data_IF_227039280371
#
_entry.id   IF_227039280371
#
_cell.length_a   1.000
_cell.length_b   1.000
_cell.length_c   1.000
_cell.angle_alpha   90.00
_cell.angle_beta   90.00
_cell.angle_gamma   90.00
#
_symmetry.space_group_name_H-M   'P 1'
#
loop_
_entity.id
_entity.type
_entity.pdbx_description
1 polymer ?
#
# COMPACT_ATOMS: atom_id res chain seq x y z
N UNK A 1 29.79 -8.66 -22.35
CA UNK A 1 28.12 -8.15 -22.39
C UNK A 1 27.88 -7.96 -21.09
N UNK A 2 27.56 -6.68 -20.51
CA UNK A 2 27.33 -6.44 -18.96
C UNK A 2 25.84 -6.81 -18.64
N UNK A 3 26.21 -7.38 -17.28
CA UNK A 3 24.84 -8.23 -16.70
C UNK A 3 23.89 -7.06 -16.60
N UNK A 4 22.57 -7.38 -17.03
CA UNK A 4 21.13 -6.28 -17.31
C UNK A 4 20.93 -5.76 -15.59
N UNK A 5 20.42 -4.79 -15.63
CA UNK A 5 20.03 -4.14 -13.86
C UNK A 5 18.59 -4.95 -13.61
N UNK A 6 18.24 -4.93 -12.62
CA UNK A 6 17.16 -5.52 -12.12
C UNK A 6 15.73 -4.01 -12.46
N UNK A 7 14.87 -4.86 -13.48
CA UNK A 7 13.82 -3.76 -13.55
C UNK A 7 13.35 -2.93 -12.42
N UNK A 8 12.92 -1.33 -11.97
CA UNK A 8 12.24 -1.06 -11.11
C UNK A 8 10.97 -0.41 -11.37
N UNK A 9 10.41 -1.24 -10.39
CA UNK A 9 8.54 -1.18 -10.19
C UNK A 9 8.37 0.39 -9.27
N UNK A 10 8.07 1.12 -10.12
CA UNK A 10 7.24 2.74 -9.30
C UNK A 10 5.81 2.43 -9.12
N UNK A 11 5.52 2.80 -7.91
CA UNK A 11 4.24 3.06 -7.28
C UNK A 11 3.83 4.59 -6.35
N UNK A 12 2.67 4.82 -7.00
CA UNK A 12 2.44 5.85 -6.27
C UNK A 12 1.19 5.46 -5.59
N UNK A 13 1.15 6.28 -4.31
CA UNK A 13 0.39 6.00 -3.01
C UNK A 13 -0.25 7.46 -3.27
N UNK A 14 -1.52 7.51 -3.49
CA UNK A 14 -2.29 8.64 -3.31
C UNK A 14 -3.17 8.45 -2.02
N UNK A 15 -3.56 9.66 -1.15
CA UNK A 15 -4.41 10.07 -0.39
C UNK A 15 -4.62 11.31 -0.56
N UNK A 16 -5.83 11.65 -1.54
CA UNK A 16 -6.33 12.57 -1.89
C UNK A 16 -8.14 12.65 -1.06
N UNK A 17 -9.18 13.19 -1.11
CA UNK A 17 -10.33 13.47 -0.70
C UNK A 17 -10.91 13.05 -1.75
N UNK A 18 -10.56 13.14 -2.99
CA UNK A 18 -11.08 12.83 -4.08
C UNK A 18 -10.15 11.57 -4.76
N UNK A 19 -10.85 11.09 -6.08
CA UNK A 19 -10.14 10.02 -6.75
C UNK A 19 -9.17 10.63 -7.64
N UNK A 20 -8.13 9.90 -7.60
CA UNK A 20 -7.21 10.10 -9.08
C UNK A 20 -7.59 10.54 -10.37
N UNK A 21 -7.13 11.74 -10.56
CA UNK A 21 -7.44 12.34 -11.78
C UNK A 21 -6.50 12.51 -12.87
N UNK A 22 -5.19 12.67 -12.98
CA UNK A 22 -3.83 12.61 -13.52
C UNK A 22 -3.68 11.45 -14.14
N UNK A 23 -2.87 11.64 -15.44
CA UNK A 23 -2.27 10.40 -16.14
C UNK A 23 -1.28 9.30 -15.30
N UNK A 24 -1.17 8.25 -15.70
CA UNK A 24 -0.56 7.08 -15.14
C UNK A 24 1.07 7.06 -15.71
N UNK A 25 1.40 7.77 -16.50
CA UNK A 25 3.00 8.19 -16.86
C UNK A 25 3.66 9.47 -15.43
N UNK A 26 4.90 8.99 -15.24
CA UNK A 26 5.58 9.96 -14.10
C UNK A 26 5.68 11.40 -15.04
N UNK A 27 5.43 11.75 -16.50
CA UNK A 27 5.73 12.72 -16.94
C UNK A 27 4.12 13.22 -17.58
N UNK A 28 2.80 12.77 -16.69
CA UNK A 28 2.15 13.33 -16.73
C UNK A 28 1.57 14.32 -15.96
N UNK A 29 2.27 14.05 -14.79
CA UNK A 29 2.36 14.31 -13.33
C UNK A 29 3.47 14.93 -12.59
N UNK A 30 4.90 15.64 -13.45
CA UNK A 30 5.75 16.58 -13.13
C UNK A 30 5.82 17.44 -13.96
N UNK A 31 6.48 18.45 -13.31
CA UNK A 31 6.38 20.10 -14.01
C UNK A 31 7.37 20.04 -14.50
N UNK A 32 7.19 19.76 -16.17
CA UNK A 32 8.49 19.79 -17.29
C UNK A 32 9.09 21.19 -17.60
N UNK A 33 10.26 21.56 -16.84
CA UNK A 33 10.28 23.38 -17.37
C UNK A 33 10.44 23.89 -18.80
N UNK A 34 11.21 22.67 -19.55
CA UNK A 34 11.21 22.88 -20.94
C UNK A 34 11.31 21.96 -21.64
N UNK A 35 10.45 22.06 -22.83
CA UNK A 35 10.42 20.83 -23.52
C UNK A 35 11.64 20.03 -24.09
N UNK A 36 12.94 20.42 -24.71
CA UNK A 36 14.13 20.06 -24.37
C UNK A 36 14.58 18.58 -23.19
N UNK A 37 13.98 19.04 -22.14
CA UNK A 37 14.26 18.33 -21.26
C UNK A 37 13.02 17.07 -20.94
N UNK A 38 12.67 16.71 -21.53
CA UNK A 38 11.62 15.60 -21.74
C UNK A 38 12.26 13.80 -21.93
N UNK A 39 13.56 14.21 -23.03
CA UNK A 39 14.47 12.71 -23.03
C UNK A 39 14.80 12.48 -21.58
N UNK A 40 15.22 13.40 -20.91
CA UNK A 40 16.04 13.06 -19.77
C UNK A 40 14.84 12.85 -18.69
N UNK A 41 13.66 12.94 -18.48
CA UNK A 41 12.51 12.77 -17.93
C UNK A 41 12.19 10.74 -17.79
N UNK A 42 12.14 10.11 -16.91
CA UNK A 42 11.92 9.02 -17.16
C UNK A 42 10.10 8.52 -17.69
N UNK A 43 9.70 8.27 -18.62
CA UNK A 43 8.38 7.65 -19.10
C UNK A 43 8.15 6.47 -18.77
N UNK A 44 7.90 6.19 -17.32
CA UNK A 44 7.28 4.87 -16.71
C UNK A 44 6.21 5.06 -16.70
N UNK A 45 5.27 4.05 -16.96
CA UNK A 45 4.54 3.71 -16.19
C UNK A 45 4.14 3.60 -14.77
N UNK A 46 3.30 4.24 -13.71
CA UNK A 46 3.82 3.30 -11.86
C UNK A 46 2.32 3.22 -11.76
N UNK A 47 2.32 1.98 -10.84
CA UNK A 47 1.13 1.05 -10.15
C UNK A 47 0.35 2.12 -9.11
N UNK A 48 -0.51 2.83 -9.35
CA UNK A 48 -1.20 3.66 -8.75
C UNK A 48 -2.30 2.62 -7.97
N UNK A 49 -1.68 2.88 -6.30
CA UNK A 49 -2.61 2.78 -4.98
C UNK A 49 -3.66 4.32 -4.55
N UNK A 50 -4.94 4.56 -5.01
CA UNK A 50 -5.44 5.04 -4.77
C UNK A 50 -6.73 5.00 -3.79
N UNK A 51 -6.05 5.52 -2.33
CA UNK A 51 -6.86 5.06 -1.36
C UNK A 51 -8.12 5.52 -0.89
N UNK A 52 -8.57 6.91 -1.66
CA UNK A 52 -9.89 7.18 -1.70
C UNK A 52 -10.50 6.37 -2.71
N UNK A 53 -10.52 5.97 -3.73
CA UNK A 53 -10.92 5.03 -4.69
C UNK A 53 -11.43 3.60 -4.13
N UNK A 54 -10.06 2.96 -3.39
CA UNK A 54 -9.86 1.76 -3.44
C UNK A 54 -10.91 1.05 -1.99
N UNK A 55 -11.55 -0.20 -2.46
CA UNK A 55 -12.16 -0.81 -1.21
C UNK A 55 -10.99 -1.67 -0.27
N UNK A 56 -11.18 -1.06 1.09
CA UNK A 56 -10.35 -2.10 2.13
C UNK A 56 -10.49 -3.25 1.97
N UNK A 57 -11.45 -3.93 1.48
CA UNK A 57 -11.28 -5.51 1.18
C UNK A 57 -10.67 -5.96 -0.06
N UNK A 58 -10.25 -5.39 -0.31
CA UNK A 58 -9.33 -5.72 -1.69
C UNK A 58 -8.06 -6.06 -0.84
N UNK A 59 -7.82 -6.15 0.04
CA UNK A 59 -6.41 -6.21 0.78
C UNK A 59 -6.56 -7.39 1.93
N UNK A 60 -7.09 -8.11 1.97
CA UNK A 60 -7.78 -9.10 3.03
C UNK A 60 -6.48 -10.10 2.83
N UNK A 61 -5.12 -10.34 1.95
CA UNK A 61 -4.27 -11.22 2.08
C UNK A 61 -3.07 -10.65 3.17
N UNK A 62 -3.18 -9.51 3.56
CA UNK A 62 -2.13 -8.91 4.48
C UNK A 62 -2.83 -7.93 5.68
N UNK A 63 -3.56 -8.11 6.75
CA UNK A 63 -3.99 -7.73 7.94
C UNK A 63 -3.31 -6.26 8.33
N UNK A 64 -1.87 -6.03 8.35
CA UNK A 64 -1.50 -4.92 8.31
C UNK A 64 -1.59 -3.89 7.32
N UNK A 65 -1.48 -4.33 5.66
CA UNK A 65 -2.25 -3.49 4.80
C UNK A 65 -3.39 -3.08 4.78
N UNK A 66 -4.10 -4.25 5.39
CA UNK A 66 -5.49 -3.66 5.27
C UNK A 66 -5.61 -2.44 6.28
N UNK A 67 -4.62 -2.24 7.69
CA UNK A 67 -5.14 -1.77 8.53
C UNK A 67 -4.39 -0.17 7.98
N UNK A 68 -3.12 -0.30 7.56
CA UNK A 68 -3.00 0.87 6.72
C UNK A 68 -3.84 1.55 6.06
N UNK A 69 -4.51 1.41 5.05
CA UNK A 69 -5.06 1.53 4.33
C UNK A 69 -6.57 1.90 4.89
N UNK A 70 -6.75 1.65 6.23
CA UNK A 70 -8.31 2.00 6.76
C UNK A 70 -7.36 3.68 7.15
N UNK A 71 -5.85 3.51 7.94
CA UNK A 71 -5.53 4.60 8.94
C UNK A 71 -5.60 5.63 7.66
N UNK A 72 -5.33 5.06 6.51
CA UNK A 72 -4.68 6.38 5.46
C UNK A 72 -6.33 7.61 4.88
N UNK A 73 -6.85 5.95 4.31
CA UNK A 73 -7.87 6.38 4.15
C UNK A 73 -9.15 7.15 4.99
N UNK A 74 -8.99 6.51 6.14
CA UNK A 74 -10.40 7.62 7.06
C UNK A 74 -9.63 9.07 7.85
N UNK A 75 -7.99 8.98 7.40
CA UNK A 75 -7.40 10.12 8.56
C UNK A 75 -8.08 11.10 8.62
N UNK A 76 -8.79 12.29 7.73
CA UNK A 76 -9.27 13.09 7.67
C UNK A 76 -10.91 12.93 7.72
N UNK A 77 -11.32 11.92 7.42
CA UNK A 77 -12.89 11.41 7.83
C UNK A 77 -13.39 11.22 9.24
N UNK A 78 -14.78 12.34 9.41
CA UNK A 78 -15.55 12.44 10.75
C UNK A 78 -15.72 10.36 11.45
N UNK A 79 -15.47 9.77 10.16
CA UNK A 79 -15.68 8.17 11.16
C UNK A 79 -14.17 7.88 11.18
N UNK A 80 -12.93 8.62 11.73
CA UNK A 80 -11.94 7.99 11.95
C UNK A 80 -11.58 7.29 13.20
N UNK A 81 -12.35 7.73 14.10
CA UNK A 81 -12.38 7.40 15.59
C UNK A 81 -12.81 6.32 15.64
N UNK A 82 -14.38 5.84 14.52
CA UNK A 82 -14.58 4.34 14.61
C UNK A 82 -13.83 3.20 13.88
N UNK A 83 -13.24 3.84 12.79
CA UNK A 83 -12.18 3.08 12.16
C UNK A 83 -10.96 2.89 12.43
N UNK A 84 -10.55 3.46 13.43
CA UNK A 84 -9.37 3.43 14.46
C UNK A 84 -9.78 2.03 15.32
N UNK A 85 -10.90 2.10 16.06
CA UNK A 85 -11.10 1.22 16.70
C UNK A 85 -11.25 -0.40 15.58
N UNK A 86 -11.52 -0.29 14.78
CA UNK A 86 -11.81 -1.41 13.77
C UNK A 86 -10.40 -1.60 13.67
N UNK A 87 -9.28 -0.93 13.37
CA UNK A 87 -7.71 -1.55 13.13
C UNK A 87 -7.16 -1.77 14.23
N UNK A 88 -7.63 -1.91 15.65
CA UNK A 88 -7.47 -1.97 17.04
C UNK A 88 -7.76 -3.09 17.27
N UNK A 89 -8.76 -3.90 16.46
CA UNK A 89 -9.31 -4.97 16.70
C UNK A 89 -8.86 -5.88 15.81
N UNK A 90 -8.29 -5.55 14.69
CA UNK A 90 -7.78 -6.52 13.35
C UNK A 90 -6.47 -6.47 13.81
N UNK A 91 -5.69 -5.46 14.60
CA UNK A 91 -3.81 -6.05 14.81
C UNK A 91 -4.30 -7.23 15.58
N UNK A 92 -5.36 -7.02 16.68
CA UNK A 92 -5.01 -7.89 18.55
C UNK A 92 -5.79 -9.02 17.54
N UNK A 93 -6.35 -9.42 16.78
CA UNK A 93 -7.06 -11.11 16.35
C UNK A 93 -5.73 -11.55 15.47
N UNK A 94 -5.42 -10.47 14.54
CA UNK A 94 -3.85 -11.16 13.89
C UNK A 94 -2.78 -11.69 14.99
N UNK A 95 -2.78 -10.81 15.96
CA UNK A 95 -1.68 -10.86 17.12
C UNK A 95 -1.85 -12.35 17.55
N UNK A 96 -2.91 -12.47 18.10
CA UNK A 96 -3.56 -13.66 18.57
C UNK A 96 -3.07 -14.93 17.64
N UNK A 97 -3.83 -14.88 16.70
CA UNK A 97 -3.59 -15.71 15.79
C UNK A 97 -2.12 -16.59 15.53
N UNK A 98 -1.18 -15.32 15.42
CA UNK A 98 0.54 -15.72 15.39
C UNK A 98 0.84 -16.53 16.28
N UNK A 99 0.39 -15.79 17.66
CA UNK A 99 0.48 -16.24 18.78
C UNK A 99 0.52 -17.90 19.03
N UNK A 100 -0.68 -18.14 18.67
CA UNK A 100 -1.36 -19.74 18.80
C UNK A 100 -0.35 -20.47 17.94
N UNK A 101 -0.20 -20.24 16.34
CA UNK A 101 0.64 -20.62 15.75
C UNK A 101 1.82 -21.30 15.72
N UNK A 102 2.51 -20.09 16.58
CA UNK A 102 4.16 -20.31 17.32
C UNK A 102 4.45 -21.50 18.04
N UNK A 103 3.00 -21.29 19.02
CA UNK A 103 3.29 -22.43 20.11
C UNK A 103 2.74 -23.56 19.52
N UNK A 104 1.99 -23.68 18.76
CA UNK A 104 1.58 -24.94 17.65
C UNK A 104 3.00 -25.45 17.21
N UNK A 105 3.52 -25.04 16.47
CA UNK A 105 4.78 -25.54 16.18
C UNK A 105 6.07 -26.07 16.85
N UNK A 106 6.20 -24.61 18.01
CA UNK A 106 6.94 -25.14 19.13
C UNK A 106 6.48 -26.54 19.51
N UNK A 107 5.28 -27.16 19.68
CA UNK A 107 5.16 -27.99 20.51
C UNK A 107 5.21 -29.09 19.68
N UNK A 108 4.86 -29.11 18.13
CA UNK A 108 5.00 -30.16 17.39
C UNK A 108 6.80 -30.74 17.18
N UNK A 109 7.77 -29.84 17.09
CA UNK A 109 9.26 -29.68 17.48
C UNK A 109 9.67 -30.51 18.30
N UNK A 110 8.77 -30.25 19.67
CA UNK A 110 9.32 -30.96 20.59
C UNK A 110 8.98 -32.29 21.02
N UNK A 111 7.95 -32.95 20.10
CA UNK A 111 7.47 -34.27 20.12
C UNK A 111 8.17 -35.08 18.99
N UNK A 112 8.88 -34.80 18.14
CA UNK A 112 9.55 -35.18 17.22
C UNK A 112 11.21 -35.42 17.24
#
# INVERSE_FOLDING_TARGET
MGKKLSPILPILIYHGEKGWTPGLHFQDIVNIPHDDMKPYIPDFQYFLSDAAAEDEDRYNTSVVIKCWFIVVKYLKAPAMREKLFEVIKLLHANFIKQVWSRRQLLNMLKFS
#
